data_IF_151317474887
#
_entry.id   IF_151317474887
#
_cell.length_a   1.000
_cell.length_b   1.000
_cell.length_c   1.000
_cell.angle_alpha   90.00
_cell.angle_beta   90.00
_cell.angle_gamma   90.00
#
_symmetry.space_group_name_H-M   'P 1'
#
loop_
_entity.id
_entity.type
_entity.pdbx_description
1 polymer ?
#
# COMPACT_ATOMS: atom_id res chain seq x y z
N UNK A 1 14.33 -6.32 -24.45
CA UNK A 1 14.29 -5.12 -24.39
C UNK A 1 14.13 -4.18 -25.37
N UNK A 2 13.19 -4.05 -25.08
CA UNK A 2 13.26 -2.18 -26.39
C UNK A 2 14.44 -1.11 -25.91
N UNK A 3 14.80 -0.35 -27.00
CA UNK A 3 15.78 0.60 -26.29
C UNK A 3 15.51 1.97 -25.88
N UNK A 4 13.94 1.93 -26.20
CA UNK A 4 12.98 2.95 -24.65
C UNK A 4 13.51 2.67 -23.21
N UNK A 5 12.52 1.18 -22.86
CA UNK A 5 12.69 0.82 -21.77
C UNK A 5 14.58 0.82 -21.33
N UNK A 6 15.22 0.56 -21.97
CA UNK A 6 16.64 0.82 -21.43
C UNK A 6 17.28 1.87 -21.25
N UNK A 7 16.67 2.71 -22.01
CA UNK A 7 16.64 3.94 -21.56
C UNK A 7 15.56 4.60 -20.13
N UNK A 8 14.56 4.16 -20.09
CA UNK A 8 13.90 4.04 -18.87
C UNK A 8 14.80 3.42 -17.54
N UNK A 9 15.10 2.44 -17.55
CA UNK A 9 16.00 1.85 -16.48
C UNK A 9 17.18 2.76 -15.85
N UNK A 10 17.93 3.09 -17.26
CA UNK A 10 19.11 3.58 -16.08
C UNK A 10 18.87 5.13 -15.74
N UNK A 11 17.76 5.50 -16.67
CA UNK A 11 17.37 7.37 -15.43
C UNK A 11 16.91 6.41 -14.24
N UNK A 12 15.57 5.31 -13.87
CA UNK A 12 15.55 5.08 -12.62
C UNK A 12 16.52 4.64 -12.07
N UNK A 13 17.34 3.92 -12.10
CA UNK A 13 18.71 3.79 -11.73
C UNK A 13 19.21 4.64 -10.34
N UNK A 14 19.38 5.62 -11.01
CA UNK A 14 20.13 7.00 -10.45
C UNK A 14 19.17 6.91 -8.80
N UNK A 15 18.40 7.04 -9.15
CA UNK A 15 17.68 6.90 -7.61
C UNK A 15 18.10 6.22 -6.24
N UNK A 16 18.38 5.24 -7.05
CA UNK A 16 18.50 3.84 -5.63
C UNK A 16 19.92 3.64 -5.23
N UNK A 17 20.33 3.37 -3.90
CA UNK A 17 21.81 3.25 -3.62
C UNK A 17 21.51 2.03 -2.77
N UNK A 18 22.53 1.40 -2.59
CA UNK A 18 22.64 -0.06 -1.57
C UNK A 18 23.60 0.25 -0.27
N UNK A 19 22.84 0.00 0.59
CA UNK A 19 23.82 0.45 1.81
C UNK A 19 24.05 -0.99 2.31
N UNK A 20 24.29 -2.19 2.54
CA UNK A 20 24.51 -3.48 2.75
C UNK A 20 23.76 -3.41 4.24
N UNK A 21 22.67 -4.29 4.50
CA UNK A 21 21.96 -5.30 3.55
C UNK A 21 20.95 -5.02 2.64
N UNK A 22 21.22 -3.42 2.52
CA UNK A 22 19.70 -2.75 2.56
C UNK A 22 19.47 -2.22 0.95
N UNK A 23 18.54 -1.87 -0.13
CA UNK A 23 18.25 -1.10 -0.84
C UNK A 23 17.68 -0.17 -0.50
N UNK A 24 18.03 1.40 -1.21
CA UNK A 24 17.42 2.57 -0.72
C UNK A 24 16.73 3.64 -1.95
N UNK A 25 16.41 3.90 -2.47
CA UNK A 25 15.72 4.44 -2.48
C UNK A 25 15.04 6.45 -2.48
N UNK A 26 15.92 7.35 -3.17
CA UNK A 26 15.55 8.85 -2.88
C UNK A 26 14.09 9.11 -4.21
N UNK A 27 13.21 9.35 -3.32
CA UNK A 27 11.60 9.72 -3.90
C UNK A 27 11.64 10.76 -4.21
N UNK A 28 10.64 11.60 -4.66
CA UNK A 28 10.77 12.75 -5.43
C UNK A 28 10.73 13.93 -4.59
N UNK A 29 9.94 13.73 -2.90
CA UNK A 29 9.99 14.95 -1.83
C UNK A 29 11.63 14.33 -1.25
N UNK A 30 12.42 14.06 -2.06
CA UNK A 30 13.70 13.78 -1.27
C UNK A 30 14.14 12.97 0.14
N UNK A 31 13.05 12.18 0.11
CA UNK A 31 12.76 11.37 1.67
C UNK A 31 13.62 10.20 0.31
N UNK A 32 14.41 9.95 1.98
CA UNK A 32 15.03 8.34 1.63
C UNK A 32 13.89 7.57 2.22
N UNK A 33 13.95 6.24 1.22
CA UNK A 33 12.86 4.91 2.01
C UNK A 33 13.44 3.78 1.71
N UNK A 34 13.46 2.73 2.21
CA UNK A 34 14.10 1.88 1.93
C UNK A 34 13.27 0.56 0.88
N UNK A 35 13.56 -0.37 0.12
CA UNK A 35 13.19 -1.07 -0.80
C UNK A 35 12.92 -2.29 0.16
N UNK A 36 11.24 -3.16 0.20
CA UNK A 36 11.45 -3.77 0.59
C UNK A 36 10.71 -4.79 -0.44
N UNK A 37 10.24 -5.99 0.01
CA UNK A 37 10.45 -7.04 -1.44
C UNK A 37 10.04 -8.73 -0.36
N UNK A 38 8.67 -9.26 -0.85
CA UNK A 38 8.27 -10.55 -0.42
C UNK A 38 7.21 -10.72 0.84
N UNK A 39 7.75 -11.59 1.73
CA UNK A 39 7.00 -11.74 2.80
C UNK A 39 6.85 -10.03 4.24
N UNK A 40 8.53 -9.48 3.77
CA UNK A 40 8.49 -8.60 4.92
C UNK A 40 7.35 -7.24 4.15
N UNK A 41 7.21 -7.17 2.89
CA UNK A 41 5.91 -6.07 2.18
C UNK A 41 4.41 -6.37 2.30
N UNK A 42 4.51 -7.73 2.88
CA UNK A 42 3.27 -8.26 3.26
C UNK A 42 3.28 -7.39 4.77
N UNK A 43 3.86 -8.23 5.69
CA UNK A 43 3.76 -7.93 7.04
C UNK A 43 3.68 -6.41 7.03
N UNK A 44 4.38 -5.66 6.61
CA UNK A 44 5.13 -4.49 6.92
C UNK A 44 2.78 -3.69 6.27
N UNK A 45 2.67 -4.01 5.13
CA UNK A 45 1.07 -3.59 4.60
C UNK A 45 0.08 -3.99 6.01
N UNK A 46 0.29 -5.35 6.43
CA UNK A 46 -0.56 -5.53 7.51
C UNK A 46 -0.37 -4.75 8.74
N UNK A 47 0.28 -4.59 9.33
CA UNK A 47 0.77 -3.92 10.43
C UNK A 47 0.33 -2.47 9.79
N UNK A 48 0.29 -1.97 9.04
CA UNK A 48 0.21 -0.58 8.66
C UNK A 48 -1.81 -0.36 8.03
N UNK A 49 -1.91 -1.57 7.99
CA UNK A 49 -3.20 -2.01 7.76
C UNK A 49 -4.47 -2.22 9.60
N UNK A 50 -3.52 -2.94 10.13
CA UNK A 50 -4.38 -2.87 11.70
C UNK A 50 -4.26 -2.11 12.44
N UNK A 51 -3.06 -1.17 12.53
CA UNK A 51 -2.56 -0.16 13.44
C UNK A 51 -2.49 -1.29 14.96
N UNK A 52 -1.88 0.09 16.12
CA UNK A 52 -1.70 -0.73 16.74
C UNK A 52 -2.89 -0.38 17.62
N UNK A 53 -4.13 -0.39 17.34
CA UNK A 53 -5.58 -0.16 18.49
C UNK A 53 -6.73 -0.49 17.29
N UNK A 54 -6.62 -1.86 16.45
CA UNK A 54 -7.44 -1.75 15.89
C UNK A 54 -7.98 -1.04 14.58
N UNK A 55 -7.16 -0.70 14.10
CA UNK A 55 -7.60 -0.30 12.47
C UNK A 55 -7.47 -1.29 11.49
N UNK A 56 -8.59 -0.63 10.22
CA UNK A 56 -9.17 -1.10 9.25
C UNK A 56 -8.61 -0.69 8.22
N UNK A 57 -7.50 -0.07 7.80
CA UNK A 57 -7.51 1.60 7.13
C UNK A 57 -7.91 0.97 5.40
N UNK A 58 -8.28 1.41 4.89
CA UNK A 58 -8.65 1.68 3.79
C UNK A 58 -6.98 1.58 2.79
N UNK A 59 -6.72 1.38 1.43
CA UNK A 59 -5.70 0.48 0.71
C UNK A 59 -4.86 2.09 0.87
N UNK A 60 -5.39 2.97 0.01
CA UNK A 60 -4.68 4.07 0.08
C UNK A 60 -3.89 4.78 1.12
N UNK A 61 -4.98 4.93 2.35
CA UNK A 61 -4.47 5.37 3.60
C UNK A 61 -3.33 4.45 4.33
N UNK A 62 -3.16 2.64 3.88
CA UNK A 62 -2.42 2.12 4.52
C UNK A 62 -0.91 1.91 3.58
N UNK A 63 -1.06 2.36 1.71
CA UNK A 63 -0.23 3.08 1.27
C UNK A 63 0.52 3.87 1.75
N UNK A 64 -0.02 5.16 1.59
CA UNK A 64 0.45 6.52 2.47
C UNK A 64 1.52 6.03 4.19
N UNK A 65 0.79 5.19 4.49
CA UNK A 65 1.60 4.73 6.42
C UNK A 65 2.78 3.86 5.87
N UNK A 66 2.34 3.09 4.67
CA UNK A 66 4.26 2.39 4.48
C UNK A 66 4.83 3.11 4.31
N UNK A 67 4.48 4.44 2.88
CA UNK A 67 5.38 5.72 2.74
C UNK A 67 5.93 6.52 4.09
N UNK A 68 5.12 7.13 4.58
CA UNK A 68 5.23 7.90 5.95
C UNK A 68 6.10 6.54 6.95
N UNK A 69 5.92 5.86 7.15
CA UNK A 69 7.14 4.53 7.51
C UNK A 69 8.85 4.72 6.55
N UNK A 70 8.72 4.97 5.92
CA UNK A 70 9.96 5.02 5.36
C UNK A 70 10.33 3.56 3.99
N UNK A 71 9.48 3.35 3.95
CA UNK A 71 9.66 2.13 3.16
C UNK A 71 8.81 2.59 1.69
N UNK A 72 9.26 1.47 0.82
CA UNK A 72 9.23 1.52 -0.72
C UNK A 72 9.22 0.25 -1.47
N UNK A 73 8.43 0.14 -2.53
CA UNK A 73 8.47 -0.79 -3.50
C UNK A 73 7.02 -0.33 -4.38
N UNK A 74 7.68 -0.62 -5.52
CA UNK A 74 6.84 -0.16 -6.73
C UNK A 74 5.44 -0.20 -7.12
N UNK A 75 4.88 -1.51 -5.85
CA UNK A 75 3.24 -1.50 -6.42
C UNK A 75 2.73 -1.64 -4.80
N UNK A 76 3.05 -0.72 -4.17
CA UNK A 76 2.46 -0.57 -2.80
C UNK A 76 0.96 -0.70 -2.99
N UNK A 77 0.35 0.62 -3.86
CA UNK A 77 -1.34 0.49 -3.79
C UNK A 77 -1.81 -0.80 -3.94
N UNK A 78 -1.37 -1.48 -5.21
CA UNK A 78 -1.69 -2.11 -5.87
C UNK A 78 -1.85 -3.92 -4.77
N UNK A 79 -0.79 -3.46 -3.94
CA UNK A 79 -0.51 -4.75 -2.99
C UNK A 79 -1.31 -4.55 -1.64
N UNK A 80 -1.36 -3.20 -1.04
CA UNK A 80 -2.54 -2.98 -0.28
C UNK A 80 -3.80 -3.32 -0.71
N UNK A 81 -3.91 -2.78 -1.95
CA UNK A 81 -5.51 -3.11 -2.63
C UNK A 81 -6.09 -4.80 -2.49
N UNK A 82 -5.02 -5.46 -3.02
CA UNK A 82 -5.14 -7.27 -2.98
C UNK A 82 -4.95 -7.25 -2.05
N UNK A 83 -4.21 -7.01 -0.56
CA UNK A 83 -4.17 -7.54 0.79
C UNK A 83 -5.70 -7.52 1.15
N UNK A 84 -6.23 -6.39 1.72
CA UNK A 84 -7.43 -5.58 1.86
C UNK A 84 -8.57 -6.26 1.23
N UNK A 85 -8.45 -6.49 -0.06
CA UNK A 85 -9.64 -7.44 -0.86
C UNK A 85 -9.70 -8.96 0.57
N UNK A 86 -8.53 -9.37 0.29
CA UNK A 86 -8.90 -10.58 1.42
C UNK A 86 -9.17 -10.67 2.54
N UNK A 87 -9.41 -9.31 3.21
CA UNK A 87 -9.35 -9.15 4.76
C UNK A 87 -10.89 -9.52 5.13
N UNK A 88 -10.80 -10.51 6.27
CA UNK A 88 -12.27 -11.06 6.76
C UNK A 88 -12.97 -9.50 7.11
N UNK A 89 -12.36 -8.72 8.27
CA UNK A 89 -13.41 -7.92 8.64
C UNK A 89 -13.36 -6.95 7.85
N UNK A 90 -12.75 -6.34 6.54
CA UNK A 90 -13.00 -5.57 5.93
C UNK A 90 -14.33 -6.50 5.10
N UNK A 91 -14.48 -7.49 4.37
CA UNK A 91 -15.24 -8.17 3.61
C UNK A 91 -16.77 -8.07 4.30
N UNK A 92 -16.68 -8.31 5.81
CA UNK A 92 -17.83 -8.09 6.71
C UNK A 92 -18.42 -6.85 6.29
N UNK A 93 -17.60 -5.85 6.85
CA UNK A 93 -18.13 -4.66 7.10
C UNK A 93 -18.95 -4.07 5.60
N UNK A 94 -17.91 -4.43 4.46
CA UNK A 94 -18.52 -3.95 3.11
C UNK A 94 -19.67 -4.22 2.67
N UNK A 95 -20.29 -5.74 3.06
CA UNK A 95 -21.38 -6.36 2.80
C UNK A 95 -22.65 -5.95 3.63
N UNK A 96 -22.29 -5.37 4.92
CA UNK A 96 -23.36 -4.97 6.13
C UNK A 96 -24.65 -3.31 6.12
N UNK A 97 -23.52 -2.52 4.59
CA UNK A 97 -23.40 -1.08 4.32
C UNK A 97 -24.43 -1.08 3.51
N UNK A 98 -24.76 -2.31 2.71
CA UNK A 98 -25.76 -2.58 0.93
C UNK A 98 -27.63 -2.61 1.52
N UNK A 99 -27.47 -3.59 3.02
CA UNK A 99 -28.45 -3.87 3.83
C UNK A 99 -29.36 -3.19 4.80
N UNK A 100 -29.17 -1.55 4.99
CA UNK A 100 -29.23 -1.46 5.68
C UNK A 100 -29.31 0.36 5.00
N UNK A 101 -29.55 0.41 3.68
CA UNK A 101 -30.34 1.68 3.05
C UNK A 101 -32.15 1.42 3.50
N UNK A 102 -32.26 1.86 4.56
CA UNK A 102 -33.82 1.82 5.09
C UNK A 102 -34.37 2.57 3.75
N UNK A 103 -35.36 1.78 3.15
CA UNK A 103 -36.26 2.31 2.40
C UNK A 103 -36.98 3.71 3.36
N UNK A 104 -37.03 4.27 3.71
CA UNK A 104 -38.33 5.44 4.24
C UNK A 104 -39.39 5.43 3.54
N UNK A 105 -40.35 4.65 3.72
CA UNK A 105 -41.75 3.90 3.30
C UNK A 105 -42.48 5.70 4.43
N UNK A 106 -42.73 6.52 3.11
CA UNK A 106 -43.21 7.64 4.26
C UNK A 106 -44.91 7.18 3.83
N UNK A 107 -45.30 7.01 5.22
CA UNK A 107 -46.55 6.33 5.25
C UNK A 107 -47.56 7.57 6.07
N UNK A 108 -48.73 7.65 5.22
CA UNK A 108 -49.75 8.85 5.04
C UNK A 108 -49.55 10.40 4.05
#
# INVERSE_FOLDING_TARGET
>A
MSSQQKKKFFKDVKHYFCDDPYLFRISADQIIRRCVHGQEAFDILKDCHEGPTGGHHGANLTAKKVFDAGFFWRTIYRDAHTMIKYCDTCKKQGKTSQRDEMTQNVIQ
#
